data_IF_089964483697
#
_entry.id   IF_089964483697
#
_cell.length_a   1.000
_cell.length_b   1.000
_cell.length_c   1.000
_cell.angle_alpha   90.00
_cell.angle_beta   90.00
_cell.angle_gamma   90.00
#
_symmetry.space_group_name_H-M   'P 1'
#
loop_
_entity.id
_entity.type
_entity.pdbx_description
1 polymer ?
#
# COMPACT_ATOMS: atom_id res chain seq x y z
N UNK A 1 -4.68 16.77 -97.13
CA UNK A 1 -5.37 15.83 -96.37
C UNK A 1 -4.73 15.34 -95.01
N UNK A 2 -3.91 16.74 -94.26
CA UNK A 2 -3.18 16.38 -93.12
C UNK A 2 -3.38 17.29 -91.77
N UNK A 3 -4.85 17.58 -91.64
CA UNK A 3 -5.19 18.59 -90.87
C UNK A 3 -6.21 17.51 -89.29
N UNK A 4 -6.56 16.57 -90.08
CA UNK A 4 -7.40 15.44 -89.38
C UNK A 4 -6.91 14.77 -88.39
N UNK A 5 -5.31 14.53 -88.24
CA UNK A 5 -4.75 13.58 -87.76
C UNK A 5 -5.10 14.65 -86.06
N UNK A 6 -4.02 15.78 -85.79
CA UNK A 6 -3.86 16.24 -84.74
C UNK A 6 -5.44 16.51 -83.56
N UNK A 7 -6.68 16.38 -84.52
CA UNK A 7 -7.91 16.72 -84.02
C UNK A 7 -8.51 15.14 -83.09
N UNK A 8 -7.71 14.22 -84.18
CA UNK A 8 -8.48 12.80 -83.65
C UNK A 8 -7.26 12.55 -82.94
N UNK A 9 -5.96 13.05 -82.34
CA UNK A 9 -5.08 12.44 -81.30
C UNK A 9 -5.57 13.76 -80.06
N UNK A 10 -6.50 14.98 -80.30
CA UNK A 10 -6.73 15.36 -79.06
C UNK A 10 -8.64 15.04 -78.69
N UNK A 11 -9.23 14.47 -79.38
CA UNK A 11 -10.30 13.75 -79.23
C UNK A 11 -9.81 11.94 -78.48
N UNK A 12 -8.86 11.53 -78.64
CA UNK A 12 -8.88 10.29 -77.99
C UNK A 12 -8.10 10.48 -76.39
N UNK A 13 -7.65 11.91 -76.03
CA UNK A 13 -6.98 12.10 -75.21
C UNK A 13 -8.31 12.50 -74.30
N UNK A 14 -9.13 13.02 -74.73
CA UNK A 14 -10.06 13.31 -73.69
C UNK A 14 -11.03 12.37 -73.75
N UNK A 15 -11.23 11.11 -74.32
CA UNK A 15 -12.10 10.01 -74.04
C UNK A 15 -10.92 8.93 -73.14
N UNK A 16 -10.13 9.14 -73.06
CA UNK A 16 -9.34 8.12 -72.09
C UNK A 16 -9.32 8.92 -71.10
N UNK A 17 -9.93 9.57 -70.15
CA UNK A 17 -10.10 10.12 -68.75
C UNK A 17 -11.45 10.14 -68.81
N UNK A 18 -11.47 8.40 -68.67
CA UNK A 18 -13.35 8.32 -67.68
C UNK A 18 -13.23 8.81 -66.59
N UNK A 19 -14.23 9.29 -66.06
CA UNK A 19 -14.01 9.20 -64.75
C UNK A 19 -13.24 8.26 -63.69
N UNK A 20 -12.57 8.40 -63.42
CA UNK A 20 -11.58 7.78 -62.40
C UNK A 20 -12.49 7.51 -60.86
N UNK A 21 -12.65 5.83 -61.34
CA UNK A 21 -13.43 5.19 -60.02
C UNK A 21 -12.66 5.62 -58.82
N UNK A 22 -12.99 6.02 -57.85
CA UNK A 22 -12.56 5.96 -56.78
C UNK A 22 -12.45 4.80 -56.19
N UNK A 23 -12.04 3.99 -56.15
CA UNK A 23 -12.06 2.93 -55.44
C UNK A 23 -12.25 3.34 -54.05
N UNK A 24 -12.99 3.53 -53.53
CA UNK A 24 -13.31 3.47 -51.75
C UNK A 24 -12.37 2.31 -51.77
N UNK A 25 -11.25 2.76 -50.95
CA UNK A 25 -10.48 2.13 -49.97
C UNK A 25 -11.65 2.33 -49.05
N UNK A 26 -12.38 1.94 -48.57
CA UNK A 26 -13.11 1.69 -47.27
C UNK A 26 -11.77 1.06 -46.20
N UNK A 27 -11.55 2.25 -45.90
CA UNK A 27 -10.50 2.33 -45.17
C UNK A 27 -10.50 1.44 -44.45
N UNK A 28 -9.90 0.17 -45.02
CA UNK A 28 -9.81 -1.12 -44.12
C UNK A 28 -9.82 -0.32 -42.45
N UNK A 29 -10.26 -0.88 -41.62
CA UNK A 29 -10.89 -0.12 -40.02
C UNK A 29 -9.88 -1.88 -39.37
N UNK A 30 -8.59 -1.77 -39.66
CA UNK A 30 -8.14 -2.72 -38.80
C UNK A 30 -8.38 -2.36 -36.94
N UNK A 31 -9.12 -2.97 -36.46
CA UNK A 31 -9.39 -2.91 -34.84
C UNK A 31 -8.91 -3.68 -34.21
N UNK A 32 -7.35 -3.01 -34.00
CA UNK A 32 -6.48 -3.43 -33.02
C UNK A 32 -6.93 -4.02 -31.29
N UNK A 33 -7.91 -5.13 -30.99
CA UNK A 33 -8.39 -5.21 -29.75
C UNK A 33 -6.83 -5.64 -28.74
N UNK A 34 -6.64 -4.60 -28.19
CA UNK A 34 -5.53 -4.98 -27.00
C UNK A 34 -6.44 -5.40 -25.70
N UNK A 35 -6.15 -6.63 -25.08
CA UNK A 35 -6.79 -7.40 -24.15
C UNK A 35 -5.65 -6.73 -22.79
N UNK A 36 -5.62 -5.69 -22.29
CA UNK A 36 -4.80 -5.38 -21.12
C UNK A 36 -5.51 -6.16 -20.12
N UNK A 37 -4.56 -7.18 -19.56
CA UNK A 37 -4.96 -8.10 -18.18
C UNK A 37 -4.05 -7.44 -16.98
N UNK A 38 -4.39 -7.15 -16.19
CA UNK A 38 -4.60 -6.27 -14.76
C UNK A 38 -4.61 -7.61 -13.88
N UNK A 39 -3.62 -7.43 -13.01
CA UNK A 39 -4.13 -7.85 -11.28
C UNK A 39 -5.87 -7.86 -11.33
N UNK A 40 -6.37 -9.40 -11.25
CA UNK A 40 -7.37 -9.29 -11.05
C UNK A 40 -7.77 -9.74 -9.55
N UNK A 41 -7.05 -9.68 -8.87
CA UNK A 41 -7.25 -9.88 -7.00
C UNK A 41 -7.90 -9.00 -6.27
N UNK A 42 -9.06 -8.57 -5.82
CA UNK A 42 -9.75 -8.13 -5.34
C UNK A 42 -9.28 -7.11 -3.98
N UNK A 43 -9.51 -6.26 -3.93
CA UNK A 43 -9.03 -5.27 -3.05
C UNK A 43 -9.59 -5.56 -1.75
N UNK A 44 -8.82 -6.04 -0.86
CA UNK A 44 -9.09 -6.20 0.60
C UNK A 44 -8.59 -4.74 1.65
N UNK A 45 -9.58 -4.52 2.26
CA UNK A 45 -9.84 -3.23 3.16
C UNK A 45 -9.22 -3.61 4.42
N UNK A 46 -7.75 -2.99 4.74
CA UNK A 46 -6.88 -3.45 5.92
C UNK A 46 -7.17 -1.76 6.71
N UNK A 47 -7.26 -2.38 8.07
CA UNK A 47 -6.90 -1.26 8.81
C UNK A 47 -5.41 -1.33 9.81
N UNK A 48 -4.56 -0.43 8.85
CA UNK A 48 -3.13 -0.68 9.30
C UNK A 48 -3.25 0.02 10.69
N UNK A 49 -2.42 0.24 11.02
CA UNK A 49 -2.24 1.02 12.50
C UNK A 49 -0.67 1.36 12.51
N UNK A 50 -0.41 2.29 12.30
CA UNK A 50 0.82 2.63 12.27
C UNK A 50 1.75 2.96 13.61
N UNK A 51 3.12 1.97 13.37
CA UNK A 51 3.62 1.80 14.85
C UNK A 51 4.21 3.05 15.07
N UNK A 52 4.08 3.54 16.33
CA UNK A 52 4.58 4.64 16.86
C UNK A 52 5.90 4.63 17.36
N UNK A 53 7.04 4.98 16.38
CA UNK A 53 8.33 4.98 17.86
C UNK A 53 8.24 5.88 19.10
N UNK A 54 8.64 5.30 20.22
CA UNK A 54 8.69 5.79 21.74
C UNK A 54 9.51 7.17 21.51
N UNK A 55 9.06 8.44 21.58
CA UNK A 55 9.68 9.45 21.69
C UNK A 55 10.86 9.50 22.65
N UNK A 56 11.03 8.92 23.67
CA UNK A 56 12.08 9.12 24.87
C UNK A 56 11.92 7.56 25.17
N UNK A 57 13.04 7.25 25.90
CA UNK A 57 13.43 6.54 26.49
C UNK A 57 12.92 7.33 28.57
N UNK A 58 11.32 7.28 27.82
CA UNK A 58 10.87 7.67 29.47
C UNK A 58 10.53 6.50 30.42
N UNK A 59 11.64 6.30 30.91
CA UNK A 59 11.63 5.18 31.61
C UNK A 59 10.69 5.43 33.06
N UNK A 60 9.77 4.56 32.22
CA UNK A 60 8.44 4.54 33.16
C UNK A 60 8.64 4.24 34.68
N UNK A 61 8.72 5.63 34.85
CA UNK A 61 8.66 6.00 37.05
C UNK A 61 7.96 5.14 37.81
N UNK A 62 8.14 3.71 37.42
CA UNK A 62 7.64 2.55 38.22
C UNK A 62 8.15 2.61 39.61
N UNK A 63 7.46 2.99 40.38
CA UNK A 63 7.75 2.74 41.69
C UNK A 63 7.78 1.50 42.30
N UNK A 64 7.81 0.52 41.43
CA UNK A 64 8.05 -1.17 41.67
C UNK A 64 9.35 -1.32 42.39
N UNK A 65 10.53 -0.77 41.69
CA UNK A 65 11.59 -1.28 42.07
C UNK A 65 11.78 -0.59 43.98
N UNK A 66 11.71 0.73 44.10
CA UNK A 66 11.27 1.34 45.11
C UNK A 66 10.48 0.71 46.56
N UNK A 67 9.37 0.16 46.12
CA UNK A 67 8.38 -0.98 46.36
C UNK A 67 8.99 -2.18 46.40
N UNK A 68 9.43 -2.82 45.93
CA UNK A 68 9.96 -4.26 46.50
C UNK A 68 11.32 -4.14 47.32
N UNK A 69 11.88 -2.85 47.05
CA UNK A 69 12.98 -2.63 47.86
C UNK A 69 12.28 -2.10 49.63
N UNK A 70 11.43 -1.83 49.61
CA UNK A 70 11.30 -0.82 50.92
C UNK A 70 10.19 -2.32 51.76
N UNK A 71 9.55 -2.88 50.65
CA UNK A 71 9.24 -4.24 51.66
C UNK A 71 9.69 -5.39 51.86
N UNK A 72 11.13 -5.61 51.13
CA UNK A 72 11.74 -6.96 51.06
C UNK A 72 13.29 -6.63 51.24
N UNK A 73 13.61 -5.83 52.59
CA UNK A 73 14.60 -5.65 52.87
C UNK A 73 15.13 -6.73 53.60
N UNK A 74 16.29 -6.85 53.86
CA UNK A 74 17.00 -8.38 54.29
C UNK A 74 16.88 -8.24 56.21
N UNK A 75 16.53 -9.30 56.47
CA UNK A 75 16.03 -9.61 58.49
C UNK A 75 16.87 -10.51 58.31
N UNK A 76 17.11 -10.39 59.74
CA UNK A 76 18.45 -11.42 60.03
C UNK A 76 17.46 -12.26 60.81
N UNK A 77 17.62 -13.40 60.96
CA UNK A 77 16.61 -14.47 61.34
C UNK A 77 16.57 -14.38 63.16
N UNK A 78 17.48 -13.83 63.62
CA UNK A 78 17.28 -13.62 65.20
C UNK A 78 16.83 -12.26 65.28
N UNK A 79 16.78 -11.16 64.92
CA UNK A 79 16.01 -10.23 64.81
C UNK A 79 14.04 -10.55 64.73
N UNK A 80 14.07 -11.25 63.45
CA UNK A 80 12.68 -11.79 63.43
C UNK A 80 11.98 -12.36 64.50
N UNK A 81 13.01 -13.44 65.11
CA UNK A 81 12.53 -14.35 66.28
C UNK A 81 12.31 -13.52 67.15
N UNK A 82 12.98 -12.40 67.19
CA UNK A 82 13.04 -11.50 68.76
C UNK A 82 11.59 -10.53 68.63
N UNK A 83 11.16 -10.03 67.37
CA UNK A 83 9.88 -9.47 66.97
C UNK A 83 8.87 -10.21 67.41
N UNK A 84 8.94 -11.39 67.16
CA UNK A 84 7.65 -12.36 66.77
C UNK A 84 7.51 -12.61 68.48
N UNK A 85 8.46 -12.88 69.38
CA UNK A 85 7.98 -13.14 70.53
C UNK A 85 7.82 -11.82 71.52
N UNK A 86 8.24 -10.24 71.13
CA UNK A 86 7.62 -9.24 71.76
C UNK A 86 5.74 -9.27 71.37
N UNK A 87 5.42 -9.38 69.91
CA UNK A 87 4.61 -9.54 69.53
C UNK A 87 3.49 -10.20 70.41
N UNK A 88 3.96 -11.57 70.49
CA UNK A 88 3.37 -12.79 71.34
C UNK A 88 3.14 -12.37 72.74
N UNK A 89 4.09 -11.70 73.36
CA UNK A 89 3.95 -11.02 74.91
C UNK A 89 2.64 -9.86 75.18
N UNK A 90 3.09 -8.61 74.32
CA UNK A 90 1.90 -7.92 74.13
C UNK A 90 0.60 -8.47 73.66
N UNK A 91 0.14 -9.38 73.07
CA UNK A 91 -0.88 -10.11 73.00
C UNK A 91 -1.53 -10.94 74.14
N UNK A 92 -0.69 -11.19 74.73
CA UNK A 92 -0.83 -11.98 76.26
C UNK A 92 -1.03 -11.24 77.40
N UNK A 93 -0.29 -9.30 77.63
CA UNK A 93 -0.71 -8.62 78.31
C UNK A 93 -2.36 -7.50 78.10
N UNK A 94 -2.68 -7.66 77.19
CA UNK A 94 -4.05 -7.46 76.45
C UNK A 94 -4.95 -8.06 77.34
#
# INVERSE_FOLDING_TARGET
MNRIIPALLFFFTVLASGPGYTQDTEGEVITLESTIIGSQEQPKVLYIIPWKQANSLEKIESTLPNAINHTFQHQEYSELQREIKLLQQDDSDA
#
